data_IF_728470715102
#
_entry.id   IF_728470715102
#
_cell.length_a   1.000
_cell.length_b   1.000
_cell.length_c   1.000
_cell.angle_alpha   90.00
_cell.angle_beta   90.00
_cell.angle_gamma   90.00
#
_symmetry.space_group_name_H-M   'P 1'
#
loop_
_entity.id
_entity.type
_entity.pdbx_description
1 polymer ?
#
# COMPACT_ATOMS: atom_id res chain seq x y z
N UNK A 1 -36.73 -18.64 -26.82
CA UNK A 1 -35.69 -17.62 -27.12
C UNK A 1 -34.69 -18.29 -27.03
N UNK A 2 -33.29 -17.82 -27.18
CA UNK A 2 -31.82 -18.71 -27.16
C UNK A 2 -31.93 -18.17 -25.71
N UNK A 3 -31.01 -19.05 -24.84
CA UNK A 3 -30.66 -19.03 -23.26
C UNK A 3 -29.77 -18.01 -22.90
N UNK A 4 -28.69 -17.92 -24.06
CA UNK A 4 -27.14 -17.59 -24.23
C UNK A 4 -27.52 -15.99 -23.60
N UNK A 5 -27.83 -15.13 -24.46
CA UNK A 5 -28.20 -13.58 -24.16
C UNK A 5 -28.37 -13.00 -22.73
N UNK A 6 -29.51 -14.04 -21.93
CA UNK A 6 -29.90 -13.44 -20.42
C UNK A 6 -28.69 -14.18 -19.52
N UNK A 7 -27.93 -15.25 -19.69
CA UNK A 7 -27.28 -15.65 -19.10
C UNK A 7 -25.97 -14.42 -18.65
N UNK A 8 -25.20 -14.05 -20.26
CA UNK A 8 -24.25 -13.45 -20.70
C UNK A 8 -24.68 -12.08 -19.46
N UNK A 9 -26.15 -11.51 -19.83
CA UNK A 9 -26.26 -10.31 -18.94
C UNK A 9 -26.92 -10.57 -17.38
N UNK A 10 -26.86 -11.48 -16.96
CA UNK A 10 -26.84 -12.16 -15.56
C UNK A 10 -25.12 -12.21 -15.13
N UNK A 11 -24.23 -12.94 -15.83
CA UNK A 11 -23.03 -12.73 -15.20
C UNK A 11 -22.55 -11.72 -15.14
N UNK A 12 -22.64 -10.87 -16.39
CA UNK A 12 -22.34 -9.27 -16.36
C UNK A 12 -22.29 -8.36 -14.91
N UNK A 13 -24.42 -9.04 -14.63
CA UNK A 13 -24.45 -8.28 -13.71
C UNK A 13 -23.73 -8.85 -12.30
N UNK A 14 -23.11 -9.78 -12.39
CA UNK A 14 -22.54 -10.38 -10.91
C UNK A 14 -21.22 -10.03 -10.89
N UNK A 15 -20.24 -9.73 -11.91
CA UNK A 15 -19.19 -9.39 -12.22
C UNK A 15 -19.01 -7.81 -12.08
N UNK A 16 -19.75 -6.91 -12.80
CA UNK A 16 -20.26 -5.31 -12.00
C UNK A 16 -20.21 -5.16 -10.55
N UNK A 17 -21.21 -6.68 -9.90
CA UNK A 17 -21.17 -6.11 -8.43
C UNK A 17 -20.31 -6.81 -7.61
N UNK A 18 -19.46 -7.47 -7.97
CA UNK A 18 -17.76 -7.90 -7.15
C UNK A 18 -17.26 -6.44 -7.72
N UNK A 19 -17.57 -6.06 -8.97
CA UNK A 19 -15.87 -4.65 -8.96
C UNK A 19 -16.58 -3.76 -8.19
N UNK A 20 -18.08 -3.61 -8.42
CA UNK A 20 -18.48 -1.96 -7.36
C UNK A 20 -18.43 -2.27 -6.14
N UNK A 21 -18.32 -3.09 -5.15
CA UNK A 21 -17.60 -3.66 -3.98
C UNK A 21 -16.09 -3.00 -3.98
N UNK A 22 -15.24 -2.64 -4.65
CA UNK A 22 -13.66 -2.24 -4.45
C UNK A 22 -14.02 -0.75 -4.27
N UNK A 23 -15.10 -0.20 -5.01
CA UNK A 23 -15.15 1.39 -5.02
C UNK A 23 -15.86 2.14 -3.96
N UNK A 24 -16.95 1.06 -3.42
CA UNK A 24 -17.87 1.63 -1.95
C UNK A 24 -17.03 0.69 -1.28
N UNK A 25 -16.36 -0.25 -1.10
CA UNK A 25 -15.96 -0.55 0.21
C UNK A 25 -13.98 -0.69 0.55
N UNK A 26 -13.39 -0.89 -0.42
CA UNK A 26 -12.16 -0.63 -0.74
C UNK A 26 -11.93 0.63 -0.57
N UNK A 27 -12.35 1.65 -1.20
CA UNK A 27 -11.85 3.09 -0.91
C UNK A 27 -12.05 3.31 0.49
N UNK A 28 -13.35 3.00 1.01
CA UNK A 28 -13.52 3.57 2.48
C UNK A 28 -12.65 3.06 3.20
N UNK A 29 -12.13 1.55 3.50
CA UNK A 29 -11.58 0.96 3.67
C UNK A 29 -10.04 1.94 3.65
N UNK A 30 -9.61 2.09 2.71
CA UNK A 30 -8.11 2.89 2.17
C UNK A 30 -8.28 4.23 2.63
N UNK A 31 -8.94 4.72 2.36
CA UNK A 31 -9.39 6.88 3.12
C UNK A 31 -9.58 6.19 5.12
N UNK A 32 -10.17 5.57 5.60
CA UNK A 32 -10.17 5.28 7.03
C UNK A 32 -8.56 4.57 7.42
N UNK A 33 -9.08 3.55 7.30
CA UNK A 33 -7.75 2.28 7.57
C UNK A 33 -6.31 2.68 7.58
N UNK A 34 -6.52 3.01 5.72
CA UNK A 34 -4.69 2.99 4.98
C UNK A 34 -4.71 4.60 5.21
N UNK A 35 -5.50 5.77 5.33
CA UNK A 35 -4.80 6.88 5.42
C UNK A 35 -5.08 7.53 6.32
N UNK A 36 -5.73 7.00 7.25
CA UNK A 36 -6.21 7.49 8.50
C UNK A 36 -7.06 8.88 8.52
N UNK A 37 -7.91 8.50 7.52
CA UNK A 37 -8.73 10.02 7.54
C UNK A 37 -10.38 9.99 8.32
N UNK A 38 -10.79 10.79 9.00
CA UNK A 38 -11.93 10.79 9.68
C UNK A 38 -12.70 10.15 9.18
N UNK A 39 -13.63 9.38 9.78
CA UNK A 39 -14.85 8.74 9.03
C UNK A 39 -15.90 9.34 8.38
N UNK A 40 -16.32 10.54 8.92
CA UNK A 40 -16.95 11.70 8.60
C UNK A 40 -16.12 12.49 6.85
N UNK A 41 -15.51 12.91 7.04
CA UNK A 41 -14.44 13.33 5.99
C UNK A 41 -14.37 12.10 4.84
N UNK A 42 -13.83 11.00 5.21
CA UNK A 42 -14.26 10.12 4.58
C UNK A 42 -15.24 9.55 3.43
N UNK A 43 -16.86 9.75 4.13
CA UNK A 43 -17.93 10.08 4.01
C UNK A 43 -18.66 10.93 2.76
N UNK A 44 -17.86 11.74 2.93
CA UNK A 44 -18.52 13.14 2.35
C UNK A 44 -17.30 13.62 0.98
N UNK A 45 -15.82 12.93 1.19
CA UNK A 45 -14.98 12.64 -0.01
C UNK A 45 -15.87 11.69 -0.89
N UNK A 46 -16.55 10.27 -1.00
CA UNK A 46 -17.06 9.43 -1.19
C UNK A 46 -18.72 9.57 -1.53
N UNK A 47 -19.25 10.63 -1.22
CA UNK A 47 -20.35 11.26 -1.76
C UNK A 47 -20.45 11.81 -3.39
N UNK A 48 -19.09 11.58 -3.62
CA UNK A 48 -19.00 12.09 -5.14
C UNK A 48 -19.13 11.06 -6.31
N UNK A 49 -19.73 9.55 -5.77
CA UNK A 49 -19.62 8.60 -6.29
C UNK A 49 -21.50 8.53 -6.96
N UNK A 50 -22.11 8.30 -5.51
CA UNK A 50 -23.46 8.64 -5.61
C UNK A 50 -24.08 9.96 -6.38
N UNK A 51 -23.67 10.89 -6.43
CA UNK A 51 -23.47 12.36 -7.14
C UNK A 51 -23.65 11.47 -8.76
N UNK A 52 -22.47 11.64 -9.22
CA UNK A 52 -21.76 11.14 -10.24
C UNK A 52 -22.92 9.66 -10.77
N UNK A 53 -22.95 8.94 -10.26
CA UNK A 53 -24.13 7.68 -10.20
C UNK A 53 -25.61 8.07 -10.51
N UNK A 54 -26.04 9.49 -9.98
CA UNK A 54 -27.35 10.38 -10.18
C UNK A 54 -27.33 10.93 -11.67
N UNK A 55 -26.52 11.41 -11.97
CA UNK A 55 -25.66 12.27 -13.57
C UNK A 55 -25.57 10.89 -14.59
N UNK A 56 -25.25 9.93 -14.17
CA UNK A 56 -25.47 8.67 -14.94
C UNK A 56 -26.35 7.99 -15.55
N UNK A 57 -27.10 8.06 -14.28
CA UNK A 57 -28.67 7.58 -14.79
C UNK A 57 -29.22 8.27 -15.78
N UNK A 58 -29.29 9.70 -15.90
CA UNK A 58 -29.81 10.25 -16.72
C UNK A 58 -29.38 10.36 -18.07
N UNK A 59 -28.22 9.18 -18.66
CA UNK A 59 -27.62 9.36 -19.72
C UNK A 59 -28.62 8.13 -20.36
N UNK A 60 -29.31 8.78 -21.62
CA UNK A 60 -30.54 7.48 -22.31
C UNK A 60 -29.75 7.23 -23.34
N UNK A 61 -30.25 5.71 -23.96
CA UNK A 61 -29.75 5.33 -25.05
C UNK A 61 -30.19 3.46 -25.19
N UNK A 62 -29.61 3.22 -25.99
CA UNK A 62 -29.66 1.88 -26.51
C UNK A 62 -29.14 0.68 -24.67
N UNK A 63 -29.78 0.36 -24.11
CA UNK A 63 -29.33 -0.41 -23.07
C UNK A 63 -27.58 -1.46 -22.94
N UNK A 64 -27.83 -1.85 -24.55
CA UNK A 64 -26.35 -2.45 -24.49
C UNK A 64 -25.02 -1.87 -24.65
N UNK A 65 -25.35 -0.60 -25.30
CA UNK A 65 -24.34 0.39 -25.18
C UNK A 65 -24.40 1.48 -24.09
N UNK A 66 -25.49 1.42 -23.15
CA UNK A 66 -25.40 1.75 -21.67
C UNK A 66 -24.53 0.63 -21.02
N UNK A 67 -24.62 -0.47 -20.99
CA UNK A 67 -24.26 -1.62 -19.81
C UNK A 67 -22.76 -1.36 -20.39
N UNK A 68 -22.42 -1.65 -21.59
CA UNK A 68 -20.43 -1.71 -21.70
C UNK A 68 -20.13 -0.64 -21.31
N UNK A 69 -20.32 0.41 -22.29
CA UNK A 69 -20.29 1.83 -21.82
C UNK A 69 -20.09 1.78 -20.24
N UNK A 70 -20.70 1.33 -19.69
CA UNK A 70 -20.99 2.35 -17.81
C UNK A 70 -20.20 1.11 -17.23
N UNK A 71 -19.65 -0.37 -17.78
CA UNK A 71 -18.70 -1.70 -17.18
C UNK A 71 -17.79 -1.14 -17.46
N UNK A 72 -17.19 -0.53 -19.11
CA UNK A 72 -15.70 0.19 -18.99
C UNK A 72 -15.55 1.20 -18.08
N UNK A 73 -16.21 2.21 -17.69
CA UNK A 73 -16.17 3.27 -17.01
C UNK A 73 -15.78 2.86 -15.40
N UNK A 74 -16.84 2.08 -14.68
CA UNK A 74 -16.15 1.56 -13.71
C UNK A 74 -15.08 0.53 -13.58
N UNK A 75 -14.69 -0.45 -14.65
CA UNK A 75 -13.38 -1.03 -14.96
C UNK A 75 -12.44 0.54 -15.29
N UNK A 76 -12.70 0.77 -15.74
CA UNK A 76 -11.63 2.65 -15.62
C UNK A 76 -11.06 3.07 -14.15
N UNK A 77 -12.36 3.46 -13.55
CA UNK A 77 -12.22 4.23 -12.47
C UNK A 77 -11.46 3.41 -11.30
N UNK A 78 -12.39 2.11 -11.24
CA UNK A 78 -11.45 1.01 -10.51
C UNK A 78 -10.05 0.81 -10.86
N UNK A 79 -9.51 0.95 -11.86
CA UNK A 79 -8.38 1.00 -12.38
C UNK A 79 -7.20 2.09 -11.90
N UNK A 80 -7.61 2.89 -12.14
CA UNK A 80 -7.44 4.34 -11.84
C UNK A 80 -7.04 4.72 -10.31
N UNK A 81 -7.58 3.92 -9.57
CA UNK A 81 -7.66 3.90 -7.98
C UNK A 81 -6.35 3.06 -7.68
N UNK A 82 -6.10 2.11 -8.61
CA UNK A 82 -4.76 0.68 -8.67
C UNK A 82 -3.57 1.64 -8.51
N UNK A 83 -3.59 3.03 -9.07
CA UNK A 83 -2.76 3.46 -9.61
C UNK A 83 -2.30 5.09 -8.27
N UNK A 84 -3.02 4.88 -7.39
CA UNK A 84 -3.28 6.37 -6.53
C UNK A 84 -1.08 6.12 -5.57
N UNK A 85 -0.60 7.71 -6.15
CA UNK A 85 0.86 7.35 -5.82
C UNK A 85 1.04 8.23 -4.46
N UNK A 86 0.00 8.64 -3.50
CA UNK A 86 0.13 9.28 -2.05
C UNK A 86 -1.32 9.83 -2.06
N UNK A 87 -1.41 10.35 -0.37
CA UNK A 87 -2.68 10.67 0.10
C UNK A 87 -2.67 12.42 -0.40
N UNK A 88 -4.17 12.25 -0.86
CA UNK A 88 -4.73 13.33 -1.78
C UNK A 88 -6.40 13.18 -1.84
N UNK A 89 -7.32 13.90 -1.65
CA UNK A 89 -8.27 13.89 -1.93
C UNK A 89 -8.49 14.02 -3.64
N UNK A 90 -7.84 15.01 -4.12
CA UNK A 90 -8.14 14.92 -5.62
C UNK A 90 -7.37 13.13 -6.01
N UNK A 91 -6.45 12.85 -6.46
CA UNK A 91 -6.58 11.36 -6.70
C UNK A 91 -7.03 10.81 -6.80
N UNK A 92 -8.93 10.59 -5.87
CA UNK A 92 -9.75 9.82 -5.61
C UNK A 92 -10.85 10.15 -6.47
N UNK A 93 -11.27 11.52 -7.11
CA UNK A 93 -12.44 11.86 -7.49
C UNK A 93 -12.31 11.77 -8.64
N UNK A 94 -11.45 11.72 -9.94
CA UNK A 94 -11.59 11.09 -11.03
C UNK A 94 -11.42 9.63 -11.17
N UNK A 95 -11.76 8.38 -10.27
CA UNK A 95 -11.88 7.40 -9.88
C UNK A 95 -13.49 6.96 -9.50
N UNK A 96 -14.05 8.07 -8.83
CA UNK A 96 -15.36 8.16 -8.54
C UNK A 96 -16.22 9.00 -9.34
N UNK A 97 -15.48 9.35 -10.41
CA UNK A 97 -16.65 10.20 -11.51
C UNK A 97 -17.06 9.34 -12.52
N UNK A 98 -15.82 8.70 -12.74
CA UNK A 98 -15.78 7.30 -14.01
C UNK A 98 -16.43 6.25 -13.14
N UNK A 99 -16.44 5.51 -12.35
CA UNK A 99 -17.23 4.59 -11.65
C UNK A 99 -18.66 5.16 -11.22
N UNK A 100 -18.70 6.13 -11.11
CA UNK A 100 -20.02 6.39 -10.41
C UNK A 100 -20.98 6.75 -11.69
N UNK A 101 -20.79 7.64 -12.60
CA UNK A 101 -21.14 7.92 -13.64
C UNK A 101 -21.53 6.41 -14.75
N UNK A 102 -20.41 5.47 -14.35
CA UNK A 102 -20.32 3.83 -15.14
C UNK A 102 -21.77 2.94 -14.87
N UNK A 103 -21.30 3.22 -13.62
CA UNK A 103 -22.48 2.54 -12.50
C UNK A 103 -24.28 2.77 -12.68
N UNK A 104 -24.08 4.69 -13.04
CA UNK A 104 -25.70 4.99 -12.96
C UNK A 104 -25.89 4.80 -14.02
N UNK A 105 -25.06 4.17 -15.96
CA UNK A 105 -25.03 3.75 -16.73
C UNK A 105 -25.88 2.61 -16.68
N UNK A 106 -24.81 1.67 -16.10
CA UNK A 106 -24.72 0.12 -16.16
C UNK A 106 -25.92 -0.57 -15.38
N UNK A 107 -26.22 0.12 -14.28
CA UNK A 107 -27.02 -0.96 -13.77
C UNK A 107 -28.48 -0.70 -14.26
N UNK A 108 -29.32 0.63 -14.53
CA UNK A 108 -30.58 0.56 -15.16
C UNK A 108 -30.24 0.08 -16.57
N UNK A 109 -29.55 -0.49 -16.84
CA UNK A 109 -29.51 -1.14 -18.03
C UNK A 109 -29.40 -3.15 -17.68
N UNK A 110 -28.75 -3.00 -16.88
CA UNK A 110 -28.33 -4.65 -16.70
C UNK A 110 -29.80 -4.90 -15.89
N UNK A 111 -30.19 -4.47 -14.85
CA UNK A 111 -31.31 -4.86 -13.76
C UNK A 111 -32.30 -3.82 -14.21
N UNK A 112 -32.56 -3.42 -15.46
CA UNK A 112 -34.09 -3.12 -15.63
C UNK A 112 -34.40 -3.38 -16.80
N UNK A 113 -34.01 -2.74 -17.85
CA UNK A 113 -34.24 -2.99 -19.90
C UNK A 113 -33.71 -4.43 -20.26
N UNK A 114 -32.27 -4.69 -19.50
CA UNK A 114 -31.78 -6.29 -20.18
C UNK A 114 -32.14 -7.29 -19.25
N UNK A 115 -32.63 -7.05 -17.77
CA UNK A 115 -33.01 -7.88 -17.45
C UNK A 115 -34.15 -7.22 -16.51
N UNK A 116 -35.67 -7.55 -17.09
CA UNK A 116 -36.88 -6.96 -16.27
C UNK A 116 -37.05 -7.36 -15.24
N UNK A 117 -37.25 -6.36 -14.27
CA UNK A 117 -38.04 -7.12 -13.03
C UNK A 117 -39.32 -6.77 -12.90
N UNK A 118 -40.42 -7.89 -13.16
CA UNK A 118 -41.78 -7.82 -13.48
C UNK A 118 -41.96 -8.87 -12.59
N UNK A 119 -41.56 -9.20 -11.69
CA UNK A 119 -42.05 -10.52 -10.95
C UNK A 119 -40.66 -10.54 -9.38
N UNK A 120 -41.80 -10.88 -8.09
CA UNK A 120 -40.72 -10.93 -6.81
C UNK A 120 -39.45 -12.09 -7.41
N UNK A 121 -39.49 -12.98 -8.24
CA UNK A 121 -38.70 -13.95 -8.35
C UNK A 121 -37.71 -13.12 -9.21
N UNK A 122 -37.83 -12.33 -10.29
CA UNK A 122 -37.01 -11.69 -11.01
C UNK A 122 -36.46 -10.85 -9.68
N UNK A 123 -36.80 -10.38 -9.44
CA UNK A 123 -36.47 -9.03 -8.04
C UNK A 123 -35.10 -10.16 -7.25
N UNK A 124 -35.62 -11.49 -7.03
CA UNK A 124 -34.98 -12.13 -5.78
C UNK A 124 -33.89 -12.77 -6.84
N UNK A 125 -33.79 -13.02 -8.03
CA UNK A 125 -32.46 -13.90 -8.80
C UNK A 125 -31.99 -12.76 -8.72
N UNK A 126 -32.33 -11.04 -9.75
CA UNK A 126 -31.01 -10.04 -9.36
C UNK A 126 -30.99 -9.94 -8.22
N UNK A 127 -31.47 -9.91 -7.32
CA UNK A 127 -30.43 -9.74 -5.95
C UNK A 127 -29.50 -10.48 -5.43
N UNK A 128 -29.91 -12.36 -5.51
CA UNK A 128 -28.84 -13.47 -5.33
C UNK A 128 -28.11 -13.05 -6.30
N UNK A 129 -28.03 -12.61 -7.79
CA UNK A 129 -27.00 -12.16 -8.94
C UNK A 129 -25.72 -11.66 -8.43
N UNK A 130 -26.46 -10.31 -7.63
CA UNK A 130 -25.34 -9.01 -7.03
C UNK A 130 -25.11 -9.91 -6.20
N UNK A 131 -25.16 -10.68 -4.69
CA UNK A 131 -24.91 -10.66 -4.05
C UNK A 131 -23.96 -12.65 -4.48
N UNK A 132 -23.97 -13.25 -5.36
CA UNK A 132 -22.91 -14.39 -5.63
C UNK A 132 -22.15 -13.21 -6.12
N UNK A 133 -22.01 -12.26 -6.72
CA UNK A 133 -20.58 -11.39 -7.03
C UNK A 133 -19.92 -11.10 -6.02
N UNK A 134 -20.59 -10.25 -5.24
CA UNK A 134 -19.79 -9.72 -4.20
C UNK A 134 -18.90 -10.67 -3.20
N UNK A 135 -19.51 -12.14 -2.82
CA UNK A 135 -19.17 -13.08 -2.03
C UNK A 135 -18.54 -13.84 -2.92
N UNK A 136 -18.32 -13.76 -4.45
CA UNK A 136 -16.76 -14.49 -5.01
C UNK A 136 -15.61 -13.60 -5.00
N UNK A 137 -16.09 -12.38 -5.21
CA UNK A 137 -15.35 -10.95 -5.04
C UNK A 137 -14.63 -11.48 -3.90
N UNK A 138 -15.36 -11.14 -2.84
CA UNK A 138 -14.71 -11.22 -1.29
C UNK A 138 -13.76 -12.58 -0.94
N UNK A 139 -14.72 -13.70 -1.37
CA UNK A 139 -13.26 -15.21 -0.98
C UNK A 139 -12.30 -14.99 -1.90
N UNK A 140 -12.67 -14.24 -3.13
CA UNK A 140 -11.14 -14.17 -3.73
C UNK A 140 -10.26 -13.16 -2.96
N UNK A 141 -10.44 -12.46 -2.79
CA UNK A 141 -9.83 -11.12 -2.15
C UNK A 141 -9.29 -11.30 -1.07
N UNK A 142 -10.07 -12.09 -0.20
CA UNK A 142 -9.25 -12.29 1.26
C UNK A 142 -7.84 -12.78 1.40
N UNK A 143 -7.61 -13.76 0.91
CA UNK A 143 -6.40 -14.45 0.70
C UNK A 143 -5.07 -13.79 -0.29
N UNK A 144 -5.85 -13.01 -1.45
CA UNK A 144 -5.13 -12.44 -1.95
C UNK A 144 -4.56 -10.94 -1.42
N UNK A 145 -5.27 -10.25 -0.49
CA UNK A 145 -4.56 -8.79 0.73
C UNK A 145 -4.31 -9.97 1.52
N UNK A 146 -4.67 -10.58 2.02
CA UNK A 146 -3.63 -11.57 3.26
C UNK A 146 -2.15 -11.61 2.76
N UNK A 147 -2.34 -12.44 1.57
CA UNK A 147 -0.04 -12.44 1.49
C UNK A 147 0.29 -11.51 0.77
N UNK A 148 -0.40 -10.31 0.39
CA UNK A 148 0.16 -8.94 0.12
C UNK A 148 0.07 -8.19 1.50
N UNK A 149 -0.22 -7.99 2.30
CA UNK A 149 -0.42 -7.48 3.57
C UNK A 149 0.97 -7.69 4.27
N UNK A 150 1.18 -9.14 4.43
CA UNK A 150 1.88 -9.51 5.46
C UNK A 150 3.60 -9.57 4.67
N UNK A 151 3.72 -9.54 3.27
CA UNK A 151 5.02 -9.03 2.70
C UNK A 151 4.99 -7.34 2.98
N UNK A 152 4.25 -6.88 2.40
CA UNK A 152 3.99 -5.56 3.01
C UNK A 152 4.31 -4.48 4.12
N UNK A 153 3.82 -5.22 4.75
CA UNK A 153 4.10 -4.99 6.47
C UNK A 153 5.68 -4.88 6.71
N UNK A 154 6.18 -6.39 6.77
CA UNK A 154 7.12 -6.61 6.87
C UNK A 154 8.50 -5.68 6.19
N UNK A 155 8.68 -5.58 4.66
CA UNK A 155 9.07 -4.41 3.84
C UNK A 155 8.86 -2.94 4.33
N UNK A 156 8.34 -3.00 4.76
CA UNK A 156 7.33 -1.82 5.25
C UNK A 156 8.60 -1.19 7.08
N UNK A 157 8.32 -1.79 7.71
CA UNK A 157 8.69 -1.91 8.59
C UNK A 157 10.53 -1.82 8.74
N UNK A 158 10.94 -2.49 7.73
CA UNK A 158 12.48 -2.33 7.57
C UNK A 158 12.52 -1.09 6.86
N UNK A 159 11.72 -0.44 6.09
CA UNK A 159 12.11 0.98 5.36
C UNK A 159 11.86 1.83 6.32
N UNK A 160 10.89 1.82 7.21
CA UNK A 160 11.13 2.74 8.49
C UNK A 160 12.69 2.69 9.36
N UNK A 161 12.89 1.57 9.87
CA UNK A 161 13.92 1.46 10.61
C UNK A 161 15.16 1.71 9.72
N UNK A 162 14.95 1.57 7.97
CA UNK A 162 16.18 2.43 7.31
C UNK A 162 16.21 3.65 7.43
N UNK A 163 15.12 4.40 7.61
CA UNK A 163 15.09 5.84 7.56
C UNK A 163 15.17 6.55 9.26
N UNK A 164 14.97 5.83 9.95
CA UNK A 164 15.66 5.84 11.60
C UNK A 164 17.24 5.58 11.49
N UNK A 165 17.65 4.77 10.95
CA UNK A 165 19.01 4.09 11.34
C UNK A 165 20.44 5.19 10.69
N UNK A 166 19.34 5.91 9.75
CA UNK A 166 20.39 6.59 8.58
C UNK A 166 19.94 8.14 8.99
N UNK A 167 19.33 8.50 10.00
CA UNK A 167 18.98 9.73 10.95
C UNK A 167 20.12 10.28 11.18
N UNK A 168 20.53 11.57 10.64
CA UNK A 168 21.83 12.13 11.73
C UNK A 168 20.66 13.16 12.94
N UNK A 169 20.33 11.84 13.95
CA UNK A 169 20.13 11.59 15.29
C UNK A 169 21.24 11.31 15.87
N UNK A 170 21.43 12.20 17.62
CA UNK A 170 21.59 11.55 18.84
C UNK A 170 21.48 9.71 19.18
N UNK A 171 22.51 9.43 19.13
CA UNK A 171 22.44 7.65 19.31
C UNK A 171 21.43 7.48 20.47
N UNK A 172 21.40 7.93 21.82
CA UNK A 172 21.00 7.77 22.92
C UNK A 172 19.44 7.91 22.96
N UNK A 173 18.64 9.11 21.91
CA UNK A 173 16.89 9.16 21.90
C UNK A 173 16.61 7.76 21.29
N UNK A 174 17.45 7.68 20.02
CA UNK A 174 17.03 7.06 18.71
C UNK A 174 17.05 5.31 19.03
N UNK A 175 17.71 4.73 20.73
CA UNK A 175 17.38 3.28 20.93
C UNK A 175 16.72 3.39 21.62
N UNK A 176 16.25 3.77 22.90
CA UNK A 176 15.25 3.80 24.09
C UNK A 176 14.13 3.87 23.51
N UNK A 177 13.52 4.18 22.27
CA UNK A 177 11.77 4.60 21.20
C UNK A 177 11.58 3.68 20.17
N UNK A 178 12.37 3.66 19.43
CA UNK A 178 12.13 2.88 17.92
C UNK A 178 11.55 1.69 18.30
N UNK A 179 11.92 0.97 18.70
CA UNK A 179 12.11 -0.76 18.47
C UNK A 179 10.31 -0.99 19.30
N UNK A 180 10.50 -0.69 20.37
CA UNK A 180 9.19 -0.69 20.89
C UNK A 180 7.97 0.24 20.11
N UNK A 181 8.09 0.93 19.52
CA UNK A 181 7.04 2.14 18.60
C UNK A 181 6.62 1.35 17.26
N UNK A 182 7.81 0.83 16.89
CA UNK A 182 7.62 -0.25 15.45
C UNK A 182 6.94 -1.80 15.49
N UNK A 183 7.16 -2.44 16.83
CA UNK A 183 6.88 -3.52 16.99
C UNK A 183 5.29 -3.27 17.38
N UNK A 184 4.10 -2.53 17.61
CA UNK A 184 2.64 -2.45 17.65
C UNK A 184 2.53 -2.16 15.76
N UNK A 185 2.66 -2.21 14.66
CA UNK A 185 1.86 -1.52 13.86
C UNK A 185 0.74 -2.54 13.39
N UNK A 186 -0.50 -1.54 14.19
CA UNK A 186 -1.73 -2.10 14.53
C UNK A 186 -2.20 -2.22 12.73
N UNK A 187 -2.49 -3.32 12.39
CA UNK A 187 -3.47 -3.70 11.10
C UNK A 187 -4.58 -2.27 10.89
N UNK A 188 -5.31 -2.01 11.73
CA UNK A 188 -6.66 -1.09 11.71
C UNK A 188 -6.29 0.10 11.38
N UNK A 189 -5.39 0.54 11.87
CA UNK A 189 -4.83 2.12 11.85
C UNK A 189 -3.28 2.07 11.92
N UNK A 190 -2.36 1.61 10.69
CA UNK A 190 -0.77 2.16 11.30
C UNK A 190 -0.50 3.49 11.01
N UNK A 191 -1.20 4.00 9.95
CA UNK A 191 -0.73 5.27 9.99
C UNK A 191 -1.32 6.55 11.23
N UNK A 192 -2.35 6.97 11.51
CA UNK A 192 -2.15 7.34 12.67
C UNK A 192 -1.85 6.89 13.77
N UNK A 193 -1.54 5.40 14.31
CA UNK A 193 -0.55 5.00 15.16
C UNK A 193 1.13 5.53 14.80
N UNK A 194 1.50 5.32 13.85
CA UNK A 194 2.73 5.53 13.50
C UNK A 194 3.01 7.44 13.49
N UNK A 195 1.97 8.40 13.25
CA UNK A 195 1.97 9.70 13.47
C UNK A 195 2.05 9.87 14.78
N UNK A 196 1.13 9.44 15.79
CA UNK A 196 0.60 9.49 17.08
C UNK A 196 1.98 8.74 17.80
N UNK A 197 2.59 8.23 17.30
CA UNK A 197 4.09 7.39 18.24
C UNK A 197 4.87 8.97 17.64
N UNK A 198 5.49 9.31 16.28
CA UNK A 198 6.23 10.26 16.13
C UNK A 198 5.79 11.36 16.68
N UNK A 199 5.12 12.01 16.41
CA UNK A 199 4.55 12.98 17.27
C UNK A 199 4.94 13.38 18.73
N UNK A 200 4.55 12.49 19.61
CA UNK A 200 4.63 12.29 21.28
C UNK A 200 6.08 12.33 21.08
N UNK A 201 6.82 12.41 20.63
CA UNK A 201 8.15 12.65 20.12
C UNK A 201 9.01 13.56 20.13
N UNK A 202 8.47 14.21 19.52
CA UNK A 202 8.91 15.65 18.71
C UNK A 202 9.60 16.54 19.87
N UNK A 203 8.49 16.85 20.86
CA UNK A 203 9.42 17.80 22.18
C UNK A 203 10.78 17.43 22.58
N UNK A 204 10.51 15.80 22.41
CA UNK A 204 12.46 15.73 22.65
C UNK A 204 13.37 16.23 21.68
N UNK A 205 13.25 16.69 20.73
CA UNK A 205 14.18 17.82 19.42
C UNK A 205 13.99 19.16 19.68
N UNK A 206 13.20 19.48 19.88
CA UNK A 206 12.30 20.64 20.31
C UNK A 206 13.66 21.82 20.62
N UNK A 207 14.32 21.26 21.44
CA UNK A 207 15.46 22.05 22.15
C UNK A 207 16.30 22.41 21.23
N UNK A 208 16.47 22.15 19.81
CA UNK A 208 17.19 22.47 19.26
C UNK A 208 16.80 22.30 17.32
N UNK A 209 16.81 23.59 16.64
CA UNK A 209 16.25 24.08 15.63
C UNK A 209 16.76 22.76 14.59
N UNK A 210 17.94 22.57 14.46
CA UNK A 210 18.42 21.89 13.41
C UNK A 210 18.01 20.35 13.88
N UNK A 211 17.93 19.58 15.02
CA UNK A 211 17.74 18.55 15.42
C UNK A 211 16.01 18.63 14.72
N UNK A 212 15.25 19.71 15.11
CA UNK A 212 13.94 19.92 15.09
C UNK A 212 13.58 19.24 13.47
N UNK A 213 14.35 20.33 12.61
CA UNK A 213 14.50 20.17 11.37
C UNK A 213 14.49 18.58 10.68
N UNK A 214 15.65 17.98 11.17
CA UNK A 214 16.13 16.40 10.97
C UNK A 214 14.86 15.53 10.94
N UNK A 215 14.39 15.97 12.55
CA UNK A 215 13.34 15.15 12.58
C UNK A 215 12.28 15.55 12.12
N UNK A 216 10.90 16.38 11.62
CA UNK A 216 10.34 16.74 10.72
C UNK A 216 10.37 16.29 9.24
N UNK A 217 12.01 16.12 9.00
CA UNK A 217 11.95 15.55 7.62
C UNK A 217 12.10 14.02 8.05
N UNK A 218 12.31 13.45 8.58
CA UNK A 218 12.33 11.85 9.02
C UNK A 218 10.65 11.33 8.80
N UNK A 219 10.09 12.17 9.78
CA UNK A 219 8.31 12.20 10.22
C UNK A 219 7.85 12.34 8.85
N UNK A 220 7.82 13.16 8.41
CA UNK A 220 6.92 13.17 6.49
C UNK A 220 8.15 11.95 5.60
N UNK A 221 8.69 11.43 5.98
CA UNK A 221 9.42 10.53 5.06
C UNK A 221 9.00 9.26 5.51
N UNK A 222 8.83 8.87 7.14
CA UNK A 222 7.66 7.65 7.33
C UNK A 222 6.57 7.90 6.91
N UNK A 223 5.90 8.79 6.94
CA UNK A 223 4.93 9.06 6.50
C UNK A 223 4.26 8.53 5.17
N UNK A 224 5.10 9.20 4.46
CA UNK A 224 4.86 8.70 2.58
C UNK A 224 5.69 7.54 2.35
N UNK A 225 6.92 6.89 3.25
CA UNK A 225 6.95 5.49 3.16
C UNK A 225 6.04 4.57 3.48
N UNK A 226 4.78 4.62 4.83
CA UNK A 226 3.97 4.04 5.16
C UNK A 226 2.87 3.72 3.79
N UNK A 227 2.29 5.47 4.00
CA UNK A 227 1.51 5.59 2.68
C UNK A 227 1.56 4.91 1.14
N UNK A 228 2.97 4.57 1.09
CA UNK A 228 3.15 4.14 -0.58
C UNK A 228 3.17 2.85 -0.27
N UNK A 229 2.96 1.97 0.91
CA UNK A 229 3.12 0.79 1.45
C UNK A 229 1.95 0.33 1.10
N UNK A 230 0.92 1.05 1.99
CA UNK A 230 -0.51 0.84 1.79
C UNK A 230 -1.81 0.67 0.73
N UNK A 231 -1.14 1.98 0.31
CA UNK A 231 -1.62 1.54 -1.49
C UNK A 231 -1.12 0.70 -1.86
N UNK A 232 0.16 0.14 -2.34
CA UNK A 232 0.55 -1.21 -2.66
C UNK A 232 0.16 -2.21 -2.62
N UNK A 233 -0.73 -1.95 -1.16
CA UNK A 233 -1.28 -3.61 -0.48
C UNK A 233 -2.51 -3.63 -1.46
N UNK A 234 -3.37 -2.24 -1.12
CA UNK A 234 -4.33 -2.35 -1.65
C UNK A 234 -4.65 -2.06 -3.79
N UNK A 235 -3.62 -2.28 -3.85
CA UNK A 235 -3.66 -2.01 -5.45
C UNK A 235 -4.03 -3.47 -6.21
N UNK A 236 -3.53 -5.08 -6.09
CA UNK A 236 -4.01 -5.99 -6.16
C UNK A 236 -5.31 -6.44 -6.19
N UNK A 237 -6.56 -6.03 -5.37
CA UNK A 237 -7.20 -5.47 -4.71
C UNK A 237 -8.30 -4.68 -5.93
N UNK A 238 -7.84 -3.64 -6.15
CA UNK A 238 -8.22 -3.01 -7.35
C UNK A 238 -8.11 -3.26 -8.56
N UNK A 239 -7.30 -3.55 -8.72
CA UNK A 239 -6.61 -4.35 -10.03
C UNK A 239 -7.57 -5.49 -10.56
N UNK A 240 -7.79 -6.85 -9.70
CA UNK A 240 -8.55 -7.56 -9.57
C UNK A 240 -10.26 -6.80 -10.02
N UNK A 241 -10.69 -6.18 -8.97
CA UNK A 241 -12.16 -6.27 -9.56
C UNK A 241 -12.09 -5.11 -10.65
N UNK A 242 -11.14 -4.07 -11.23
CA UNK A 242 -11.07 -3.76 -12.24
C UNK A 242 -11.43 -4.15 -13.52
N UNK A 243 -10.56 -5.39 -13.00
CA UNK A 243 -10.37 -6.45 -14.60
C UNK A 243 -12.08 -7.13 -15.09
N UNK A 244 -12.52 -7.17 -13.33
CA UNK A 244 -13.69 -7.79 -13.48
C UNK A 244 -15.03 -7.28 -14.21
N UNK A 245 -14.84 -5.81 -13.93
CA UNK A 245 -15.75 -4.76 -14.42
C UNK A 245 -15.69 -4.47 -16.47
N UNK A 246 -14.06 -4.56 -16.57
CA UNK A 246 -13.40 -4.87 -18.08
C UNK A 246 -14.26 -5.74 -18.50
N UNK A 247 -14.39 -6.96 -17.80
CA UNK A 247 -14.75 -8.33 -18.55
C UNK A 247 -16.22 -8.46 -18.40
N UNK A 248 -17.12 -7.61 -17.40
CA UNK A 248 -18.55 -7.15 -17.85
C UNK A 248 -19.02 -6.40 -18.63
N UNK A 249 -18.02 -5.42 -19.34
CA UNK A 249 -18.10 -4.81 -20.47
C UNK A 249 -18.02 -5.39 -22.07
N UNK A 250 -16.27 -6.03 -21.75
CA UNK A 250 -16.58 -7.42 -23.00
C UNK A 250 -17.95 -8.43 -23.03
N UNK A 251 -18.21 -8.96 -22.06
CA UNK A 251 -19.90 -9.46 -22.21
C UNK A 251 -21.18 -8.81 -22.49
N UNK A 252 -21.04 -7.38 -22.46
CA UNK A 252 -21.81 -6.85 -22.88
C UNK A 252 -21.69 -5.44 -24.08
N UNK A 253 -20.65 -6.10 -24.72
CA UNK A 253 -20.87 -5.49 -26.32
C UNK A 253 -21.60 -5.71 -26.85
N UNK A 254 -22.29 -4.24 -27.69
CA UNK A 254 -23.70 -4.20 -28.55
C UNK A 254 -23.32 -5.19 -29.86
N UNK A 255 -23.76 -5.51 -30.25
CA UNK A 255 -24.30 -6.60 -31.82
C UNK A 255 -23.84 -5.40 -32.61
N UNK A 256 -22.95 -5.92 -33.56
CA UNK A 256 -22.62 -4.96 -34.46
C UNK A 256 -23.39 -3.81 -35.33
N UNK A 257 -24.68 -4.31 -35.09
CA UNK A 257 -26.11 -3.67 -35.76
C UNK A 257 -26.75 -2.48 -34.13
N UNK A 258 -25.55 -2.31 -33.53
CA UNK A 258 -26.66 -0.73 -32.80
C UNK A 258 -25.22 -0.04 -32.24
N UNK A 259 -24.46 0.17 -33.27
CA UNK A 259 -23.45 1.05 -32.99
C UNK A 259 -22.52 0.64 -32.26
N UNK A 260 -21.52 -0.35 -32.10
CA UNK A 260 -21.00 -0.60 -30.87
C UNK A 260 -19.86 0.34 -30.93
N UNK A 261 -19.60 1.45 -31.50
CA UNK A 261 -18.65 1.98 -31.64
C UNK A 261 -18.83 3.34 -29.85
N UNK A 262 -19.56 3.86 -30.33
CA UNK A 262 -19.94 4.94 -29.02
C UNK A 262 -19.34 4.09 -27.67
N UNK A 263 -19.88 2.53 -27.47
CA UNK A 263 -19.76 2.17 -26.26
C UNK A 263 -17.51 1.82 -25.91
N UNK A 264 -17.73 1.38 -27.41
CA UNK A 264 -15.88 1.20 -27.37
C UNK A 264 -15.40 2.88 -26.95
N UNK A 265 -15.55 3.66 -27.40
CA UNK A 265 -15.21 5.27 -27.70
C UNK A 265 -14.75 5.41 -26.11
N UNK A 266 -16.12 5.01 -25.51
CA UNK A 266 -16.19 5.75 -23.87
C UNK A 266 -15.36 5.05 -23.41
N UNK A 267 -15.52 3.06 -23.04
CA UNK A 267 -14.34 2.62 -22.22
C UNK A 267 -12.50 2.78 -22.90
N UNK A 268 -12.39 3.50 -24.41
CA UNK A 268 -10.83 3.74 -24.20
C UNK A 268 -10.77 4.84 -24.11
N UNK A 269 -12.12 5.98 -23.59
CA UNK A 269 -11.65 7.32 -23.20
C UNK A 269 -11.47 6.94 -21.54
N UNK A 270 -12.16 6.08 -21.06
CA UNK A 270 -12.22 6.10 -19.32
C UNK A 270 -11.06 5.62 -19.06
N UNK A 271 -10.07 4.61 -20.18
CA UNK A 271 -8.98 3.80 -20.22
C UNK A 271 -7.87 4.72 -19.96
N UNK A 272 -7.99 5.52 -20.82
CA UNK A 272 -7.28 6.51 -21.21
C UNK A 272 -7.20 7.59 -20.09
N UNK A 273 -7.98 8.06 -19.80
CA UNK A 273 -8.14 8.93 -17.89
C UNK A 273 -7.54 7.80 -17.35
N UNK A 274 -7.70 6.89 -16.99
CA UNK A 274 -7.05 6.13 -15.89
C UNK A 274 -5.33 6.15 -16.05
N UNK A 275 -4.77 5.17 -17.65
CA UNK A 275 -3.99 5.36 -18.01
C UNK A 275 -3.04 7.20 -17.88
N UNK A 276 -3.54 8.23 -17.67
CA UNK A 276 -2.90 9.21 -17.82
C UNK A 276 -3.00 9.27 -16.03
N UNK A 277 -3.84 8.90 -15.29
CA UNK A 277 -3.40 9.26 -13.96
C UNK A 277 -2.53 8.24 -13.50
N UNK A 278 -2.12 7.11 -14.46
CA UNK A 278 -1.54 6.57 -13.82
C UNK A 278 0.21 6.70 -14.47
N UNK A 279 0.02 7.71 -15.43
CA UNK A 279 1.38 8.43 -15.82
C UNK A 279 1.35 9.50 -14.97
N UNK A 280 0.48 10.29 -14.26
CA UNK A 280 0.84 11.46 -13.65
C UNK A 280 0.88 10.89 -11.99
N UNK A 281 0.70 9.54 -11.68
CA UNK A 281 0.92 8.85 -10.45
C UNK A 281 2.34 8.94 -10.80
N UNK A 282 3.38 8.44 -11.66
CA UNK A 282 4.65 8.16 -11.41
C UNK A 282 5.61 9.28 -11.62
N UNK A 283 5.08 10.27 -11.70
CA UNK A 283 5.85 11.91 -11.25
C UNK A 283 5.48 11.91 -9.93
N UNK A 284 3.95 11.82 -9.38
CA UNK A 284 4.02 11.98 -7.93
C UNK A 284 4.49 10.97 -7.25
N UNK A 285 4.53 9.89 -7.15
CA UNK A 285 5.26 9.19 -6.34
C UNK A 285 6.20 9.62 -5.47
N UNK A 286 6.27 9.37 -3.67
CA UNK A 286 7.39 9.38 -3.42
C UNK A 286 8.54 8.47 -3.37
N UNK A 287 10.07 9.27 -3.29
CA UNK A 287 11.06 8.78 -3.53
C UNK A 287 11.20 7.21 -2.52
N UNK A 288 11.55 6.00 -3.01
CA UNK A 288 11.38 5.09 -2.39
C UNK A 288 12.74 5.23 -1.36
N UNK A 289 12.20 4.49 -0.07
CA UNK A 289 13.43 4.40 0.69
C UNK A 289 13.84 2.79 0.40
N UNK A 290 15.05 2.86 0.04
CA UNK A 290 15.88 1.69 -0.57
C UNK A 290 16.29 0.83 0.59
N UNK A 291 16.29 -0.31 0.77
CA UNK A 291 16.95 -1.02 1.90
C UNK A 291 17.71 -1.32 1.00
N UNK A 292 19.17 -0.95 1.76
CA UNK A 292 20.28 -0.96 1.13
C UNK A 292 21.23 -2.26 0.90
N UNK A 293 21.80 -3.35 0.14
CA UNK A 293 22.61 -4.24 0.31
C UNK A 293 23.90 -3.77 1.59
N UNK A 294 23.61 -4.71 2.64
CA UNK A 294 24.64 -4.57 3.61
C UNK A 294 25.63 -5.03 3.37
N UNK A 295 26.31 -5.88 1.81
CA UNK A 295 27.27 -6.11 1.20
C UNK A 295 28.06 -4.36 0.73
N UNK A 296 27.22 -3.81 0.51
CA UNK A 296 27.67 -2.40 -0.48
C UNK A 296 28.79 -1.51 0.84
N UNK A 297 29.48 -0.42 0.41
CA UNK A 297 30.17 0.72 1.39
C UNK A 297 29.10 1.42 1.14
N UNK A 298 28.81 2.15 2.18
CA UNK A 298 27.40 2.96 2.22
C UNK A 298 28.39 4.58 3.52
N UNK A 299 27.27 5.22 3.36
CA UNK A 299 27.95 6.52 3.64
C UNK A 299 26.99 6.89 4.86
N UNK A 300 27.99 6.84 5.93
CA UNK A 300 27.43 6.95 7.21
C UNK A 300 26.76 8.59 7.46
N UNK A 301 26.00 8.18 9.22
CA UNK A 301 24.98 9.41 8.89
C UNK A 301 26.06 10.57 9.61
N UNK A 302 27.36 9.85 10.27
CA UNK A 302 28.75 10.64 10.84
C UNK A 302 27.97 12.11 11.66
N UNK A 303 26.82 11.70 13.01
CA UNK A 303 26.73 12.51 13.72
C UNK A 303 27.83 13.73 14.55
N UNK A 304 28.72 13.04 14.56
CA UNK A 304 29.85 14.21 14.98
C UNK A 304 29.87 13.47 16.47
N UNK A 305 30.85 13.81 17.19
CA UNK A 305 31.33 13.36 18.60
C UNK A 305 31.74 12.26 19.01
N UNK A 306 32.07 12.12 20.35
CA UNK A 306 32.48 10.23 20.82
C UNK A 306 30.90 9.60 20.40
N UNK A 307 30.02 10.22 20.55
CA UNK A 307 28.90 9.30 20.08
C UNK A 307 28.46 8.86 19.09
N UNK A 308 28.19 9.73 18.41
CA UNK A 308 28.63 9.92 16.85
C UNK A 308 29.21 8.42 16.12
N UNK A 309 30.49 8.24 16.15
CA UNK A 309 31.65 7.30 16.14
C UNK A 309 31.72 6.16 16.97
N UNK A 310 30.60 5.81 18.33
CA UNK A 310 30.45 4.65 18.34
C UNK A 310 29.18 4.42 17.25
N UNK A 311 27.84 4.89 17.32
CA UNK A 311 26.73 4.26 16.32
C UNK A 311 27.55 4.21 14.64
N UNK A 312 28.30 4.68 14.33
CA UNK A 312 28.89 4.35 12.61
C UNK A 312 29.79 2.72 13.07
N UNK A 313 30.33 2.72 14.22
CA UNK A 313 30.81 1.43 14.19
C UNK A 313 30.04 0.86 14.31
N UNK A 314 28.70 0.70 15.21
CA UNK A 314 27.88 -0.62 15.88
C UNK A 314 26.97 -0.36 14.28
N UNK A 315 26.63 0.42 13.18
CA UNK A 315 26.21 0.65 12.24
C UNK A 315 27.36 -0.46 11.24
N UNK A 316 28.81 -0.29 11.36
CA UNK A 316 29.05 -1.04 10.19
C UNK A 316 29.37 -2.68 11.04
N UNK A 317 29.28 -2.96 11.80
CA UNK A 317 28.82 -4.29 12.68
C UNK A 317 27.84 -4.97 12.29
N UNK A 318 26.56 -4.26 12.13
CA UNK A 318 25.42 -4.23 11.89
C UNK A 318 25.54 -5.15 10.07
N UNK A 319 25.63 -3.87 9.54
CA UNK A 319 25.83 -4.23 7.75
C UNK A 319 26.93 -5.85 7.78
N UNK A 320 28.36 -5.78 8.74
CA UNK A 320 28.53 -7.06 8.15
C UNK A 320 27.83 -8.40 8.83
N UNK A 321 27.59 -8.10 9.76
CA UNK A 321 26.83 -9.29 9.88
C UNK A 321 25.51 -9.80 9.08
N UNK A 322 24.71 -8.74 8.75
CA UNK A 322 23.71 -9.00 8.22
C UNK A 322 23.77 -9.68 6.69
N UNK A 323 25.20 -9.10 6.20
CA UNK A 323 25.56 -9.29 4.86
C UNK A 323 26.17 -10.73 5.20
N UNK A 324 26.98 -10.95 5.98
CA UNK A 324 27.50 -12.50 6.24
C UNK A 324 25.88 -13.93 6.91
N UNK A 325 24.78 -13.10 7.08
CA UNK A 325 24.03 -13.80 7.91
C UNK A 325 22.64 -14.06 6.44
N UNK A 326 22.83 -13.06 5.08
CA UNK A 326 22.17 -13.22 4.42
C UNK A 326 20.85 -12.65 4.64
N UNK A 327 20.38 -11.80 5.58
CA UNK A 327 19.90 -10.81 6.42
C UNK A 327 19.53 -9.46 5.36
N UNK A 328 18.91 -8.59 5.48
CA UNK A 328 18.89 -7.35 5.27
C UNK A 328 19.43 -6.23 7.26
N UNK A 329 20.11 -5.33 7.26
CA UNK A 329 20.50 -5.22 7.98
C UNK A 329 19.58 -4.25 9.30
N UNK A 330 18.05 -3.85 8.48
CA UNK A 330 16.91 -3.80 9.01
C UNK A 330 16.21 -4.49 9.54
N UNK A 331 16.28 -5.77 8.98
CA UNK A 331 15.99 -6.72 9.58
C UNK A 331 16.68 -7.75 10.52
N UNK A 332 17.83 -7.57 10.90
CA UNK A 332 18.43 -7.77 12.11
C UNK A 332 18.24 -6.89 13.09
N UNK A 333 18.08 -5.18 12.57
CA UNK A 333 18.84 -4.44 13.43
C UNK A 333 16.90 -4.63 14.06
N UNK A 334 15.82 -4.94 13.87
CA UNK A 334 14.68 -5.53 14.17
C UNK A 334 14.00 -6.59 15.36
N UNK A 335 14.75 -7.67 14.58
CA UNK A 335 14.98 -9.44 15.15
C UNK A 335 15.73 -8.92 16.30
N UNK A 336 17.01 -7.97 16.63
CA UNK A 336 17.18 -7.88 18.07
C UNK A 336 16.53 -7.42 18.83
N UNK A 337 15.77 -6.11 18.52
CA UNK A 337 15.28 -5.81 19.13
C UNK A 337 13.58 -6.12 19.80
N UNK A 338 12.99 -7.14 18.78
CA UNK A 338 11.98 -7.84 19.55
C UNK A 338 12.08 -8.94 19.84
N UNK A 339 11.93 -10.05 20.49
CA UNK A 339 12.17 -11.48 21.10
C UNK A 339 11.26 -12.32 19.67
N UNK A 340 9.75 -11.82 19.72
CA UNK A 340 8.88 -12.55 18.08
C UNK A 340 9.79 -12.48 17.10
N UNK A 341 10.24 -11.91 16.77
CA UNK A 341 10.95 -11.23 15.49
C UNK A 341 12.15 -11.88 15.70
N UNK A 342 13.18 -12.28 16.46
CA UNK A 342 14.22 -12.90 16.78
C UNK A 342 14.12 -14.27 16.68
N UNK A 343 12.93 -14.92 17.02
CA UNK A 343 12.48 -16.35 16.55
C UNK A 343 12.62 -16.81 15.26
N UNK A 344 11.86 -15.73 14.58
CA UNK A 344 10.98 -16.19 13.25
C UNK A 344 12.65 -15.78 12.58
N UNK A 345 13.95 -14.69 12.71
CA UNK A 345 14.65 -14.79 11.90
C UNK A 345 15.89 -16.10 12.22
N UNK A 346 15.83 -16.56 13.49
CA UNK A 346 16.80 -17.69 13.78
C UNK A 346 15.99 -18.76 13.08
N UNK A 347 14.34 -19.04 12.80
CA UNK A 347 14.34 -20.04 11.87
C UNK A 347 14.38 -19.74 10.70
N UNK A 348 14.56 -18.52 9.65
CA UNK A 348 14.71 -18.40 8.54
C UNK A 348 16.31 -17.86 8.16
N UNK A 349 17.00 -17.84 9.29
CA UNK A 349 18.48 -17.56 8.94
C UNK A 349 19.59 -18.38 9.36
N UNK A 350 18.77 -18.91 10.73
CA UNK A 350 19.85 -20.34 11.41
C UNK A 350 20.34 -19.62 12.30
N UNK A 351 20.60 -18.26 13.18
CA UNK A 351 21.22 -17.50 13.91
C UNK A 351 20.50 -17.15 14.56
N UNK A 352 20.71 -16.62 15.78
CA UNK A 352 20.39 -16.24 16.91
C UNK A 352 20.59 -14.82 16.99
N UNK A 353 19.73 -13.68 16.71
CA UNK A 353 20.19 -12.18 15.99
C UNK A 353 20.36 -11.75 17.68
N UNK A 354 20.18 -12.38 18.61
CA UNK A 354 20.57 -11.69 19.87
C UNK A 354 21.24 -11.88 21.14
N UNK A 355 22.09 -13.47 20.57
CA UNK A 355 23.08 -14.08 20.73
C UNK A 355 24.39 -13.48 20.82
N UNK A 356 24.94 -12.41 21.73
CA UNK A 356 26.00 -11.67 22.05
C UNK A 356 27.44 -12.37 21.12
N UNK A 357 27.23 -13.09 21.41
CA UNK A 357 28.90 -14.65 20.93
C UNK A 357 28.78 -14.48 19.27
N UNK A 358 27.61 -15.03 18.61
CA UNK A 358 27.40 -14.85 17.65
C UNK A 358 27.13 -13.33 16.48
N UNK A 359 26.52 -12.35 17.42
CA UNK A 359 26.79 -11.43 16.83
C UNK A 359 28.27 -10.49 16.94
N UNK A 360 29.12 -10.78 17.32
CA UNK A 360 30.02 -10.18 17.87
C UNK A 360 31.31 -10.93 16.84
N UNK A 361 30.98 -12.29 16.86
CA UNK A 361 31.49 -12.83 15.81
C UNK A 361 31.29 -12.91 14.46
N UNK A 362 30.28 -12.40 13.91
CA UNK A 362 30.04 -12.36 12.41
C UNK A 362 30.17 -10.47 12.43
N UNK A 363 30.05 -9.66 13.15
CA UNK A 363 30.68 -8.60 13.23
C UNK A 363 32.17 -8.24 12.92
N UNK A 364 33.09 -9.31 14.00
CA UNK A 364 34.38 -8.73 13.36
C UNK A 364 35.12 -9.60 12.36
N UNK A 365 34.41 -10.86 12.14
CA UNK A 365 34.94 -11.68 10.71
C UNK A 365 33.94 -11.19 9.34
N UNK A 366 33.06 -10.58 9.58
CA UNK A 366 32.48 -9.62 8.34
C UNK A 366 33.04 -8.55 7.58
N UNK A 367 33.71 -7.59 8.40
CA UNK A 367 34.30 -6.26 8.26
C UNK A 367 35.53 -6.61 7.15
N UNK A 368 35.56 -7.55 6.02
CA UNK A 368 36.10 -7.38 5.01
C UNK A 368 36.26 -6.33 3.74
N UNK A 369 37.21 -5.85 4.13
CA UNK A 369 37.31 -4.25 3.71
C UNK A 369 38.44 -3.45 4.31
N UNK A 370 39.67 -4.15 4.76
CA UNK A 370 40.74 -3.89 4.42
C UNK A 370 41.27 -2.18 5.44
N UNK A 371 40.82 -2.50 6.79
CA UNK A 371 41.48 -1.84 7.98
C UNK A 371 41.66 -2.34 9.26
N UNK A 372 41.91 -3.67 9.41
CA UNK A 372 42.89 -4.24 10.38
C UNK A 372 43.56 -3.63 11.61
N UNK A 373 43.59 -2.53 11.25
CA UNK A 373 44.21 -1.07 12.33
C UNK A 373 43.65 -0.77 13.44
N UNK A 374 42.44 -0.46 13.39
CA UNK A 374 41.56 0.10 14.16
C UNK A 374 41.05 -0.23 15.69
N UNK A 375 40.57 -1.48 15.52
CA UNK A 375 39.58 -2.14 16.54
C UNK A 375 41.02 -2.66 17.72
N UNK A 376 42.14 -3.44 17.05
CA UNK A 376 43.27 -3.37 18.30
C UNK A 376 43.57 -2.46 18.96
N UNK A 377 44.23 -1.00 18.14
CA UNK A 377 44.50 0.29 18.52
C UNK A 377 43.60 0.46 19.79
N UNK A 378 42.05 0.38 19.83
CA UNK A 378 41.61 1.18 20.91
C UNK A 378 41.44 0.57 21.65
N UNK A 379 41.43 -1.49 22.06
CA UNK A 379 41.21 -1.93 23.17
C UNK A 379 42.86 -1.87 23.26
N UNK A 380 43.67 -1.46 22.86
CA UNK A 380 45.11 -1.67 23.34
C UNK A 380 45.01 -0.27 24.25
N UNK A 381 44.31 1.01 23.87
CA UNK A 381 44.49 2.42 24.68
C UNK A 381 43.63 1.50 25.96
N UNK A 382 42.22 1.16 25.85
CA UNK A 382 41.35 1.29 26.38
C UNK A 382 42.04 -0.19 27.90
N UNK A 383 42.90 -0.92 27.34
CA UNK A 383 43.50 -1.67 28.33
C UNK A 383 45.21 -1.42 29.01
N UNK A 384 45.82 -0.85 28.11
CA UNK A 384 47.23 0.42 28.42
C UNK A 384 46.98 1.54 29.09
N UNK A 385 45.84 1.71 29.54
CA UNK A 385 46.14 3.73 30.34
C UNK A 385 46.15 3.48 31.90
N UNK A 386 46.33 2.55 32.55
CA UNK A 386 46.36 2.26 33.67
C UNK A 386 47.43 1.25 34.40
N UNK A 387 48.61 1.61 34.32
CA UNK A 387 50.08 1.56 34.95
C UNK A 387 50.64 3.07 34.90
#
# INVERSE_FOLDING_TARGET
MPRGPRIRVAIALALLSAALSAVVFLLVLLLVSGWAVQPLRAAVAVTILPLAALAGARIGGDPWVRACAGAGLVGAGVLALATLPTVGPGWVVVPQLLSGVGMGMALPALAGELLPERSARDAARLLSLRHVGITVALLILAPVTAAQLDRTIDRTREQVVALVLDAKLPPQPKLESVGPALGEIDAEDPRGKLKSALDGQAQRFAGDAEQAAVYADLTDRADETLIAAVNRAFRPAFLITGVLALLAALLTIPPVTRHPSLALAVCALGLAAAGGQALMSRAAAPPQVAIANPCERRDLPSTGGLGGALQDTALLGLDGAACKWGSSREELALAIGDPKLAAQYQREHGHDPRSPFELAGAAITGGGGDRGGGLGEILKNLVGGGS
#
